data_IF_978245503771
#
_entry.id   IF_978245503771
#
_cell.length_a   1.000
_cell.length_b   1.000
_cell.length_c   1.000
_cell.angle_alpha   90.00
_cell.angle_beta   90.00
_cell.angle_gamma   90.00
#
_symmetry.space_group_name_H-M   'P 1'
#
loop_
_entity.id
_entity.type
_entity.pdbx_description
1 polymer ?
#
# COMPACT_ATOMS: atom_id res chain seq x y z
N UNK A 1 -15.04 -16.90 4.05
CA UNK A 1 -13.95 -17.24 4.92
C UNK A 1 -13.15 -15.64 4.92
N UNK A 2 -12.39 -15.37 5.89
CA UNK A 2 -11.56 -14.03 5.88
C UNK A 2 -11.80 -12.55 5.92
N UNK A 3 -12.67 -12.52 6.71
CA UNK A 3 -12.82 -11.51 7.39
C UNK A 3 -11.86 -10.75 8.55
N UNK A 4 -11.19 -11.67 9.23
CA UNK A 4 -10.73 -11.21 10.27
C UNK A 4 -9.13 -11.26 9.34
N UNK A 5 -8.70 -11.65 8.17
CA UNK A 5 -7.34 -11.79 7.12
C UNK A 5 -7.18 -9.81 6.92
N UNK A 6 -8.64 -9.60 6.28
CA UNK A 6 -8.70 -7.83 5.83
C UNK A 6 -8.55 -6.95 7.20
N UNK A 7 -9.46 -7.74 8.02
CA UNK A 7 -9.27 -6.32 9.63
C UNK A 7 -7.76 -6.66 9.73
N UNK A 8 -6.84 -7.22 9.62
CA UNK A 8 -5.27 -7.69 10.13
C UNK A 8 -4.69 -6.76 9.38
N UNK A 9 -5.06 -6.69 7.68
CA UNK A 9 -4.43 -5.60 6.71
C UNK A 9 -4.41 -4.31 6.96
N UNK A 10 -5.89 -4.24 7.47
CA UNK A 10 -6.63 -2.94 7.44
C UNK A 10 -5.84 -2.06 8.44
N UNK A 11 -5.65 -2.76 9.58
CA UNK A 11 -5.42 -2.43 10.54
C UNK A 11 -3.77 -2.19 10.38
N UNK A 12 -2.74 -2.70 9.92
CA UNK A 12 -1.41 -2.76 9.18
C UNK A 12 -1.13 -1.78 8.39
N UNK A 13 -2.29 -1.48 7.55
CA UNK A 13 -2.11 0.21 6.53
C UNK A 13 -2.26 1.39 7.30
N UNK A 14 -3.48 1.06 8.69
CA UNK A 14 -3.45 2.41 9.36
C UNK A 14 -2.49 2.87 10.33
N UNK A 15 -1.69 1.71 10.76
CA UNK A 15 -0.72 2.08 11.35
C UNK A 15 1.12 1.72 10.69
N UNK A 16 0.87 1.53 9.23
CA UNK A 16 2.38 1.76 8.22
C UNK A 16 3.04 2.89 8.87
N UNK A 17 4.30 2.56 8.85
CA UNK A 17 5.40 3.39 8.88
C UNK A 17 6.40 4.29 8.13
N UNK A 18 6.88 5.06 7.95
CA UNK A 18 7.86 4.62 6.88
C UNK A 18 9.16 3.56 6.93
N UNK A 19 9.63 3.26 8.10
CA UNK A 19 10.32 2.05 8.10
C UNK A 19 9.75 0.77 7.76
N UNK A 20 8.27 0.40 7.62
CA UNK A 20 7.52 -0.59 7.11
C UNK A 20 7.60 -0.61 5.81
N UNK A 21 7.15 1.00 4.88
CA UNK A 21 7.30 1.15 3.80
C UNK A 21 8.60 1.01 3.09
N UNK A 22 9.86 1.64 3.51
CA UNK A 22 11.28 0.94 3.13
C UNK A 22 11.59 0.12 3.09
N UNK A 23 11.14 -0.70 3.89
CA UNK A 23 11.49 -2.30 4.13
C UNK A 23 10.87 -3.47 3.09
N UNK A 24 9.34 -3.18 3.28
CA UNK A 24 8.15 -4.01 2.25
C UNK A 24 8.80 -3.38 0.69
N UNK A 25 9.23 -2.15 0.63
CA UNK A 25 10.29 -2.04 -0.85
C UNK A 25 10.85 -2.94 -1.16
N UNK A 26 11.79 -2.90 -0.33
CA UNK A 26 13.00 -3.69 -0.64
C UNK A 26 13.12 -5.03 -0.52
N UNK A 27 11.62 -5.59 0.21
CA UNK A 27 11.69 -7.00 0.13
C UNK A 27 11.12 -7.35 -1.21
N UNK A 28 10.16 -6.85 -1.89
CA UNK A 28 9.14 -6.51 -2.91
C UNK A 28 10.08 -6.07 -4.16
N UNK A 29 11.98 -6.35 -3.70
CA UNK A 29 12.73 -5.74 -4.99
C UNK A 29 12.25 -4.57 -5.70
N UNK A 30 12.06 -3.57 -5.23
CA UNK A 30 12.10 -2.01 -5.56
C UNK A 30 12.64 -1.16 -4.25
N UNK A 31 13.60 -0.04 -4.62
CA UNK A 31 14.00 0.91 -3.84
C UNK A 31 13.42 2.47 -3.90
N UNK A 32 12.79 2.90 -3.00
CA UNK A 32 12.63 4.27 -2.54
C UNK A 32 13.15 5.01 -2.02
N UNK A 33 12.99 6.33 -1.94
CA UNK A 33 13.92 7.48 -0.78
C UNK A 33 13.29 7.40 0.45
N UNK A 34 13.43 7.86 1.42
CA UNK A 34 12.98 7.97 2.81
C UNK A 34 12.09 8.78 2.84
N UNK A 35 12.04 9.96 2.18
CA UNK A 35 10.99 10.77 1.86
C UNK A 35 9.71 10.40 1.00
N UNK A 36 10.17 9.86 0.00
CA UNK A 36 9.23 8.61 -0.89
C UNK A 36 7.84 7.75 0.13
N UNK A 37 9.02 7.28 1.05
CA UNK A 37 8.40 6.28 1.94
C UNK A 37 7.54 7.05 3.11
N UNK A 38 7.90 8.14 3.35
CA UNK A 38 7.24 9.16 4.39
C UNK A 38 5.65 9.63 3.92
N UNK A 39 6.12 10.13 2.82
CA UNK A 39 5.05 10.17 2.12
C UNK A 39 3.80 9.26 1.36
N UNK A 40 4.05 8.31 1.25
CA UNK A 40 3.12 6.72 1.17
C UNK A 40 2.79 6.97 2.94
N UNK A 41 3.57 6.60 3.98
CA UNK A 41 3.06 6.55 4.99
C UNK A 41 2.01 7.52 5.59
N UNK A 42 2.16 8.78 5.29
CA UNK A 42 1.72 9.62 5.94
C UNK A 42 -0.15 9.26 5.17
N UNK A 43 0.37 9.31 3.40
CA UNK A 43 -1.21 8.97 2.81
C UNK A 43 -2.28 8.08 2.64
N UNK A 44 -1.43 6.82 3.68
CA UNK A 44 -2.28 5.81 3.52
C UNK A 44 -2.67 5.64 5.06
N UNK A 45 -2.12 6.29 6.04
CA UNK A 45 -2.37 6.29 7.48
C UNK A 45 -3.47 7.68 7.52
N UNK A 46 -3.90 8.72 6.82
CA UNK A 46 -4.38 9.80 7.13
C UNK A 46 -5.57 9.29 5.62
N UNK A 47 -5.96 8.84 4.88
CA UNK A 47 -6.66 8.16 3.93
C UNK A 47 -7.74 7.37 3.94
N UNK A 48 -7.69 6.24 5.15
CA UNK A 48 -8.24 4.92 6.17
C UNK A 48 -8.59 4.09 4.59
N UNK A 49 -7.41 3.86 3.67
CA UNK A 49 -7.72 3.04 2.01
C UNK A 49 -8.48 1.65 2.64
N UNK A 50 -9.00 1.25 2.29
CA UNK A 50 -9.78 -0.32 1.94
C UNK A 50 -8.89 -0.93 0.68
N UNK A 51 -8.25 -1.59 0.57
CA UNK A 51 -7.30 -2.34 -0.04
C UNK A 51 -7.86 -3.23 -1.10
N UNK A 52 -9.08 -3.50 -0.68
CA UNK A 52 -9.49 -5.07 -1.24
C UNK A 52 -11.13 -4.29 -2.44
N UNK A 53 -11.39 -2.71 -2.05
CA UNK A 53 -12.12 -1.90 -3.07
C UNK A 53 -11.61 -1.54 -4.18
N UNK A 54 -11.53 -1.91 -5.58
CA UNK A 54 -11.15 -1.68 -6.50
C UNK A 54 -10.76 -0.29 -6.72
N UNK A 55 -11.75 0.75 -6.26
CA UNK A 55 -11.99 2.26 -6.66
C UNK A 55 -11.63 3.12 -5.81
N UNK A 56 -11.13 2.35 -4.86
CA UNK A 56 -10.31 3.21 -3.31
C UNK A 56 -8.88 2.44 -3.87
N UNK A 57 -8.12 1.26 -4.52
CA UNK A 57 -7.24 1.25 -5.12
C UNK A 57 -6.59 2.23 -6.70
N UNK A 58 -7.89 2.16 -6.89
CA UNK A 58 -7.51 3.22 -8.55
C UNK A 58 -7.43 4.82 -7.49
N UNK A 59 -7.95 5.17 -6.83
CA UNK A 59 -8.06 6.15 -6.24
C UNK A 59 -6.61 6.72 -5.40
N UNK A 60 -5.91 5.61 -4.61
CA UNK A 60 -4.90 5.73 -4.06
C UNK A 60 -4.27 5.68 -5.28
N UNK A 61 -3.78 4.50 -6.28
CA UNK A 61 -2.61 5.09 -7.38
C UNK A 61 -2.54 6.62 -7.70
N UNK A 62 -4.07 7.34 -8.08
CA UNK A 62 -4.29 8.11 -8.72
C UNK A 62 -3.29 9.64 -7.44
N UNK A 63 -3.91 9.49 -6.34
CA UNK A 63 -3.76 10.27 -5.29
C UNK A 63 -2.41 10.05 -5.76
N UNK A 64 -1.32 8.96 -5.31
CA UNK A 64 -0.11 8.54 -5.26
C UNK A 64 0.84 9.80 -6.12
N UNK A 65 0.02 9.08 -7.25
CA UNK A 65 0.94 10.03 -8.90
C UNK A 65 0.71 11.33 -8.90
N UNK A 66 -0.20 12.08 -7.67
CA UNK A 66 -0.37 13.19 -7.29
C UNK A 66 0.72 14.15 -6.23
N UNK A 67 0.56 13.25 -5.68
CA UNK A 67 1.97 14.10 -4.42
C UNK A 67 3.09 13.10 -4.52
N UNK A 68 3.73 12.13 -5.41
CA UNK A 68 4.99 11.87 -5.46
C UNK A 68 5.12 11.68 -7.11
N UNK A 69 6.21 11.01 -7.20
CA UNK A 69 6.33 11.04 -8.98
C UNK A 69 5.66 9.74 -9.54
N UNK A 70 5.67 9.83 -10.67
CA UNK A 70 4.83 8.53 -11.39
C UNK A 70 5.50 7.18 -11.20
N UNK A 71 6.92 7.50 -11.05
CA UNK A 71 7.48 5.81 -10.96
C UNK A 71 7.23 5.33 -9.27
N UNK A 72 7.31 6.21 -8.30
CA UNK A 72 6.78 6.16 -6.93
C UNK A 72 5.29 5.99 -6.67
N UNK A 73 4.66 6.20 -7.38
CA UNK A 73 3.22 5.89 -7.76
C UNK A 73 3.27 4.29 -8.16
N UNK A 74 3.58 4.00 -9.02
CA UNK A 74 3.78 2.40 -9.71
C UNK A 74 4.18 1.57 -8.61
N UNK A 75 5.72 1.95 -8.12
CA UNK A 75 6.36 1.24 -6.86
C UNK A 75 5.42 0.88 -5.50
N UNK A 76 4.53 1.82 -5.13
CA UNK A 76 3.91 2.34 -4.09
C UNK A 76 1.97 1.25 -4.27
N UNK A 77 1.99 1.41 -5.51
CA UNK A 77 0.74 0.19 -6.06
C UNK A 77 0.99 -1.48 -6.02
N UNK A 78 2.34 -1.28 -6.50
CA UNK A 78 3.15 -3.09 -6.47
C UNK A 78 3.24 -3.23 -4.76
N UNK A 79 3.22 -2.51 -4.30
CA UNK A 79 3.94 -2.54 -2.71
C UNK A 79 2.66 -3.09 -2.23
N UNK A 80 1.39 -2.67 -2.64
CA UNK A 80 -0.35 -2.92 -1.69
C UNK A 80 -0.64 -4.62 -2.96
N UNK A 81 -0.17 -4.34 -3.77
CA UNK A 81 -0.37 -5.76 -4.28
C UNK A 81 0.19 -6.71 -3.78
N UNK A 82 1.73 -6.98 -3.92
CA UNK A 82 2.39 -8.03 -3.17
C UNK A 82 1.94 -8.16 -1.89
N UNK A 83 1.66 -7.11 -1.35
CA UNK A 83 1.80 -7.44 0.37
C UNK A 83 0.01 -8.16 0.66
N UNK A 84 -0.92 -7.94 -0.04
CA UNK A 84 -2.23 -8.59 0.06
C UNK A 84 -2.18 -9.89 -0.53
N UNK A 85 -0.97 -10.10 -1.63
CA UNK A 85 -0.74 -11.62 -2.32
C UNK A 85 0.11 -12.45 -1.23
N UNK A 86 0.78 -11.43 -0.37
CA UNK A 86 1.84 -12.37 0.62
C UNK A 86 0.94 -12.55 1.71
N UNK A 87 -0.55 -12.64 1.72
CA UNK A 87 -1.26 -12.90 3.20
C UNK A 87 -2.47 -13.78 2.07
N UNK A 88 -2.22 -14.03 0.91
CA UNK A 88 -3.01 -15.33 0.70
C UNK A 88 -4.97 -14.58 -0.12
N UNK A 89 -4.32 -13.43 -0.06
CA UNK A 89 -5.77 -12.82 -0.28
C UNK A 89 -6.01 -12.13 -1.55
N UNK A 90 -5.41 -12.70 -2.54
CA UNK A 90 -5.24 -12.26 -4.26
C UNK A 90 -6.64 -12.42 -4.62
N UNK A 91 -7.20 -13.91 -4.35
CA UNK A 91 -8.87 -13.77 -4.65
C UNK A 91 -9.53 -13.02 -4.30
N UNK A 92 -9.26 -11.65 -3.62
CA UNK A 92 -10.45 -10.41 -3.18
C UNK A 92 -10.10 -9.90 -4.27
N UNK A 93 -9.28 -9.83 -4.97
CA UNK A 93 -9.06 -9.25 -6.24
C UNK A 93 -10.07 -8.65 -7.72
N UNK A 94 -11.44 -9.76 -7.34
CA UNK A 94 -12.31 -9.46 -8.51
C UNK A 94 -12.70 -8.14 -8.60
#
# INVERSE_FOLDING_TARGET
MSIFIKQIIINKMRHITTEDVAHYSKQYGFSISREQAQEISNYVRSKQINPFERREREKMLHDLSKITDRETAIKANKLFHELIKSYGLEHLFH
#
